data_IF_022251570737
#
_entry.id   IF_022251570737
#
_cell.length_a   1.000
_cell.length_b   1.000
_cell.length_c   1.000
_cell.angle_alpha   90.00
_cell.angle_beta   90.00
_cell.angle_gamma   90.00
#
_symmetry.space_group_name_H-M   'P 1'
#
loop_
_entity.id
_entity.type
_entity.pdbx_description
1 polymer ?
#
# COMPACT_ATOMS: atom_id res chain seq x y z
N UNK A 1 -47.03 -27.79 51.23
CA UNK A 1 -46.65 -28.40 50.19
C UNK A 1 -46.70 -27.28 49.26
N UNK A 2 -44.89 -27.13 47.71
CA UNK A 2 -44.89 -26.74 46.21
C UNK A 2 -45.79 -25.05 46.47
N UNK A 3 -44.85 -24.52 45.82
CA UNK A 3 -45.28 -23.29 45.43
C UNK A 3 -45.46 -22.89 44.06
N UNK A 4 -46.01 -21.52 43.85
CA UNK A 4 -46.23 -21.52 42.53
C UNK A 4 -45.19 -20.91 42.05
N UNK A 5 -44.66 -20.96 41.44
CA UNK A 5 -43.64 -20.76 40.38
C UNK A 5 -43.77 -19.92 38.82
N UNK A 6 -43.82 -18.54 39.29
CA UNK A 6 -43.63 -17.66 38.19
C UNK A 6 -42.32 -17.75 37.39
N UNK A 7 -42.42 -18.28 36.19
CA UNK A 7 -41.44 -18.00 35.34
C UNK A 7 -41.22 -16.15 34.47
N UNK A 8 -39.73 -16.00 34.66
CA UNK A 8 -39.71 -15.27 34.53
C UNK A 8 -39.38 -14.79 32.69
N UNK A 9 -40.00 -14.08 32.24
CA UNK A 9 -40.18 -13.72 30.39
C UNK A 9 -38.49 -13.32 30.40
N UNK A 10 -37.82 -13.96 29.93
CA UNK A 10 -36.66 -13.36 29.17
C UNK A 10 -36.99 -12.30 28.13
N UNK A 11 -37.09 -10.76 28.50
CA UNK A 11 -36.88 -10.24 27.36
C UNK A 11 -35.83 -9.97 26.59
N UNK A 12 -35.54 -10.03 25.60
CA UNK A 12 -34.86 -9.99 24.36
C UNK A 12 -33.87 -9.03 23.98
N UNK A 13 -33.13 -8.43 25.07
CA UNK A 13 -32.50 -6.68 24.53
C UNK A 13 -31.20 -6.94 23.70
N UNK A 14 -31.78 -7.33 22.39
CA UNK A 14 -30.51 -7.48 21.27
C UNK A 14 -30.06 -5.96 21.68
N UNK A 15 -29.02 -5.64 22.03
CA UNK A 15 -28.32 -4.50 22.01
C UNK A 15 -27.68 -4.91 20.41
N UNK A 16 -27.85 -3.56 19.66
CA UNK A 16 -27.51 -3.39 18.24
C UNK A 16 -25.91 -3.12 18.44
N UNK A 17 -24.85 -3.91 17.58
CA UNK A 17 -23.60 -3.99 17.29
C UNK A 17 -23.52 -2.83 16.49
N UNK A 18 -23.78 -1.28 16.83
CA UNK A 18 -23.27 -0.47 15.96
C UNK A 18 -22.09 -0.02 16.49
N UNK A 19 -21.49 -1.02 15.63
CA UNK A 19 -19.76 -1.15 15.07
C UNK A 19 -19.53 0.70 14.60
N UNK A 20 -18.79 1.19 15.02
CA UNK A 20 -18.06 2.57 13.99
C UNK A 20 -17.31 1.90 12.84
N UNK A 21 -17.91 1.60 11.92
CA UNK A 21 -17.30 0.93 10.57
C UNK A 21 -16.93 2.58 9.76
N UNK A 22 -16.68 3.69 10.49
CA UNK A 22 -16.32 4.90 9.88
C UNK A 22 -14.81 5.58 10.23
N UNK A 23 -14.33 4.66 11.58
CA UNK A 23 -12.86 4.68 11.77
C UNK A 23 -11.93 4.29 10.93
N UNK A 24 -12.62 2.63 10.77
CA UNK A 24 -11.90 1.61 9.57
C UNK A 24 -11.18 2.44 8.30
N UNK A 25 -12.58 2.97 8.15
CA UNK A 25 -12.68 3.70 6.45
C UNK A 25 -11.43 4.74 6.24
N UNK A 26 -11.02 5.58 7.71
CA UNK A 26 -10.46 6.86 7.19
C UNK A 26 -9.05 6.48 7.29
N UNK A 27 -8.35 5.12 7.88
CA UNK A 27 -7.13 4.83 8.35
C UNK A 27 -6.52 4.11 6.50
N UNK A 28 -7.07 3.60 5.82
CA UNK A 28 -6.75 2.99 4.86
C UNK A 28 -6.24 4.33 3.80
N UNK A 29 -7.12 5.39 3.73
CA UNK A 29 -6.50 6.69 2.71
C UNK A 29 -5.32 7.11 3.24
N UNK A 30 -4.35 6.80 4.47
CA UNK A 30 -3.02 7.37 4.75
C UNK A 30 -2.03 6.51 4.08
N UNK A 31 -2.24 5.11 3.67
CA UNK A 31 -1.05 4.99 2.76
C UNK A 31 -0.25 5.63 1.74
N UNK A 32 1.18 5.63 1.71
CA UNK A 32 1.56 6.06 0.89
C UNK A 32 1.78 5.52 -0.19
N UNK A 33 1.48 5.87 -1.18
CA UNK A 33 1.11 5.62 -2.58
C UNK A 33 2.76 6.05 -3.52
N UNK A 34 3.40 4.39 -4.12
CA UNK A 34 4.57 4.66 -4.57
C UNK A 34 4.13 4.32 -6.32
N UNK A 35 5.34 5.46 -6.81
CA UNK A 35 5.27 4.73 -8.61
C UNK A 35 6.46 4.07 -8.74
N UNK A 36 6.26 3.51 -9.39
CA UNK A 36 7.50 2.74 -9.77
C UNK A 36 8.06 3.22 -11.58
N UNK A 37 8.98 3.10 -11.98
CA UNK A 37 9.30 3.13 -13.48
C UNK A 37 10.65 2.57 -14.14
N UNK A 38 10.58 1.80 -14.69
CA UNK A 38 11.34 1.06 -15.63
C UNK A 38 12.07 2.10 -16.73
N UNK A 39 13.33 1.87 -16.66
CA UNK A 39 14.14 2.36 -17.71
C UNK A 39 15.23 1.61 -18.15
N UNK A 40 15.25 1.51 -19.64
CA UNK A 40 16.29 0.92 -20.39
C UNK A 40 17.74 1.66 -20.61
N UNK A 41 18.71 1.46 -19.82
CA UNK A 41 20.40 2.31 -19.59
C UNK A 41 20.77 1.99 -21.30
N UNK A 42 21.22 2.80 -22.15
CA UNK A 42 22.36 2.94 -22.78
C UNK A 42 23.93 2.62 -22.21
N UNK A 43 24.68 1.61 -22.86
CA UNK A 43 25.81 1.27 -21.73
C UNK A 43 27.31 2.29 -21.78
N UNK A 44 26.76 3.67 -23.12
CA UNK A 44 27.52 4.38 -23.53
C UNK A 44 27.06 5.94 -22.61
N UNK A 45 25.37 5.81 -22.30
CA UNK A 45 25.03 7.16 -21.28
C UNK A 45 24.16 6.64 -20.12
N UNK A 46 24.76 5.66 -19.03
CA UNK A 46 24.53 5.42 -17.84
C UNK A 46 24.25 6.34 -17.26
N UNK A 47 25.32 6.86 -17.17
CA UNK A 47 25.20 7.59 -15.78
C UNK A 47 24.74 8.82 -16.51
N UNK A 48 24.41 9.84 -17.20
CA UNK A 48 23.38 10.80 -17.49
C UNK A 48 22.05 10.37 -17.73
N UNK A 49 21.72 9.20 -17.74
CA UNK A 49 20.25 8.83 -17.59
C UNK A 49 19.84 8.85 -16.14
N UNK A 50 20.84 8.24 -14.64
CA UNK A 50 20.89 7.82 -13.74
C UNK A 50 20.89 9.28 -13.15
N UNK A 51 21.70 10.08 -13.46
CA UNK A 51 21.66 11.32 -12.67
C UNK A 51 20.84 12.38 -13.35
N UNK A 52 19.83 11.97 -14.51
CA UNK A 52 18.88 12.80 -14.97
C UNK A 52 17.52 12.10 -13.68
N UNK A 53 16.94 11.37 -13.51
CA UNK A 53 16.17 10.32 -13.14
C UNK A 53 16.12 10.70 -11.48
N UNK A 54 17.55 11.02 -11.10
CA UNK A 54 17.89 11.42 -9.73
C UNK A 54 17.37 12.63 -9.14
N UNK A 55 17.64 13.56 -10.35
CA UNK A 55 17.04 15.09 -10.63
C UNK A 55 15.47 15.32 -10.48
N UNK A 56 14.89 14.20 -11.17
CA UNK A 56 13.64 14.82 -11.42
C UNK A 56 12.81 13.70 -10.07
N UNK A 57 13.72 13.39 -8.89
CA UNK A 57 13.11 12.81 -7.87
C UNK A 57 12.86 11.75 -7.59
N UNK A 58 13.47 10.94 -8.42
CA UNK A 58 13.41 9.06 -8.48
C UNK A 58 14.50 8.68 -8.05
N UNK A 59 14.15 7.80 -6.51
CA UNK A 59 15.34 7.19 -6.12
C UNK A 59 15.32 5.74 -6.71
N UNK A 60 16.73 5.34 -7.24
CA UNK A 60 17.11 3.74 -7.93
C UNK A 60 17.41 3.02 -6.95
N UNK A 61 16.30 1.85 -7.67
CA UNK A 61 15.81 0.85 -6.35
C UNK A 61 16.87 -0.12 -6.77
N UNK A 62 17.19 -0.89 -8.00
CA UNK A 62 17.98 -1.75 -8.26
C UNK A 62 18.76 -1.63 -10.37
N UNK A 63 19.70 -1.77 -10.77
CA UNK A 63 19.80 -1.75 -12.27
C UNK A 63 20.10 -3.80 -12.41
N UNK A 64 19.63 -3.85 -13.45
CA UNK A 64 19.49 -5.50 -13.46
C UNK A 64 20.18 -5.60 -15.19
N UNK A 65 20.94 -6.52 -15.21
CA UNK A 65 21.36 -7.08 -16.51
C UNK A 65 19.83 -8.01 -17.62
N UNK A 66 19.94 -7.64 -18.83
CA UNK A 66 19.10 -7.88 -19.16
C UNK A 66 19.58 -9.89 -19.98
N UNK A 67 18.87 -10.13 -20.94
CA UNK A 67 19.09 -11.74 -21.72
C UNK A 67 20.51 -11.25 -22.37
N UNK A 68 20.93 -9.79 -22.77
CA UNK A 68 21.89 -9.25 -23.03
C UNK A 68 23.13 -8.42 -22.33
N UNK A 69 24.14 -8.77 -22.15
CA UNK A 69 25.03 -7.82 -21.39
C UNK A 69 25.11 -6.60 -21.81
N UNK A 70 25.09 -5.93 -22.60
CA UNK A 70 24.36 -4.90 -23.27
C UNK A 70 23.40 -3.78 -22.87
N UNK A 71 22.23 -4.59 -22.53
CA UNK A 71 20.79 -4.34 -22.18
C UNK A 71 20.81 -4.23 -20.44
N UNK A 72 20.99 -2.98 -20.22
CA UNK A 72 20.83 -2.72 -18.53
C UNK A 72 19.40 -2.32 -18.46
N UNK A 73 19.09 -2.33 -17.28
CA UNK A 73 17.53 -1.75 -16.77
C UNK A 73 17.92 -1.11 -15.33
N UNK A 74 17.44 0.29 -15.32
CA UNK A 74 17.35 0.56 -14.53
C UNK A 74 15.82 0.63 -13.24
N UNK A 75 15.39 0.22 -12.45
CA UNK A 75 14.20 0.34 -11.50
C UNK A 75 14.45 1.51 -10.57
N UNK A 76 13.17 2.35 -10.86
CA UNK A 76 13.13 3.32 -9.79
C UNK A 76 11.66 3.37 -8.92
N UNK A 77 11.88 4.23 -8.24
CA UNK A 77 10.79 4.36 -6.83
C UNK A 77 10.49 5.73 -6.95
N UNK A 78 9.43 6.23 -6.69
CA UNK A 78 8.87 7.80 -6.33
C UNK A 78 7.47 7.89 -5.22
N UNK A 79 8.36 8.47 -4.22
CA UNK A 79 6.41 8.76 -3.37
C UNK A 79 5.65 9.55 -4.36
N UNK A 80 4.32 9.02 -4.44
CA UNK A 80 3.04 9.63 -4.91
C UNK A 80 2.30 10.59 -3.63
N UNK A 81 2.59 12.07 -3.59
CA UNK A 81 2.36 12.63 -3.04
C UNK A 81 0.47 12.69 -3.55
N UNK A 82 -0.50 12.38 -2.83
CA UNK A 82 -1.99 12.59 -2.68
C UNK A 82 -2.39 13.91 -2.34
#
# INVERSE_FOLDING_TARGET
MAGNRSGPRLSGRTGGFQGDVAGAIAKVRRMKKWEYATVPLLVHATKQILDNWGQDGWELVTVLPGPNPENLVAYFKREVQS
#
